data_IF_587776049432
#
_entry.id   IF_587776049432
#
_cell.length_a   1.000
_cell.length_b   1.000
_cell.length_c   1.000
_cell.angle_alpha   90.00
_cell.angle_beta   90.00
_cell.angle_gamma   90.00
#
_symmetry.space_group_name_H-M   'P 1'
#
loop_
_entity.id
_entity.type
_entity.pdbx_description
1 polymer ?
#
# COMPACT_ATOMS: atom_id res chain seq x y z
N UNK A 1 -3.66 1.63 33.24
CA UNK A 1 -2.88 0.44 32.35
C UNK A 1 -3.89 -0.56 32.63
N UNK A 2 -4.10 -1.17 32.19
CA UNK A 2 -5.24 -2.70 32.46
C UNK A 2 -4.37 -4.08 31.95
N UNK A 3 -4.46 -5.01 33.00
CA UNK A 3 -3.64 -6.31 33.15
C UNK A 3 -4.32 -7.14 34.22
N UNK A 4 -4.66 -8.38 33.31
CA UNK A 4 -4.96 -10.13 34.21
C UNK A 4 -6.17 -9.08 35.09
N UNK A 5 -6.91 -8.32 34.63
CA UNK A 5 -8.17 -7.68 35.27
C UNK A 5 -8.11 -6.66 36.55
N UNK A 6 -7.04 -5.89 36.38
CA UNK A 6 -6.36 -4.87 37.02
C UNK A 6 -6.47 -4.23 36.47
N UNK A 7 -6.81 -2.55 37.09
CA UNK A 7 -6.45 -1.64 36.59
C UNK A 7 -5.70 -0.64 37.69
N UNK A 8 -4.48 0.53 37.00
CA UNK A 8 -3.75 0.79 37.57
C UNK A 8 -3.23 2.64 36.96
N UNK A 9 -3.81 3.38 37.32
CA UNK A 9 -3.83 4.98 36.89
C UNK A 9 -2.20 5.21 36.75
N UNK A 10 -1.52 5.64 35.45
CA UNK A 10 -0.85 6.12 35.19
C UNK A 10 -0.20 7.26 34.78
N UNK A 11 0.43 8.44 35.82
CA UNK A 11 0.80 9.62 35.73
C UNK A 11 1.16 10.11 34.09
N UNK A 12 0.68 10.59 33.65
CA UNK A 12 1.17 11.56 32.20
C UNK A 12 3.32 11.89 32.62
N UNK A 13 3.30 12.10 31.08
CA UNK A 13 5.07 11.82 30.82
C UNK A 13 5.77 10.30 31.86
N UNK A 14 4.79 9.75 32.27
CA UNK A 14 5.80 8.42 32.81
C UNK A 14 6.16 7.67 31.46
N UNK A 15 7.58 7.78 31.93
CA UNK A 15 8.24 6.63 30.69
C UNK A 15 7.80 5.03 31.07
N UNK A 16 7.03 4.13 30.39
CA UNK A 16 7.28 2.85 30.88
C UNK A 16 8.09 2.25 29.97
N UNK A 17 8.73 1.32 30.21
CA UNK A 17 9.58 0.23 29.71
C UNK A 17 9.32 -1.18 29.82
N UNK A 18 9.04 -1.54 28.58
CA UNK A 18 8.04 -2.71 27.89
C UNK A 18 9.24 -3.64 27.29
N UNK A 19 8.79 -5.52 27.95
CA UNK A 19 9.77 -6.40 27.88
C UNK A 19 9.01 -7.42 27.42
N UNK A 20 9.28 -8.47 26.37
CA UNK A 20 8.57 -9.89 26.69
C UNK A 20 9.92 -10.60 26.86
N UNK A 21 8.92 -11.70 27.97
CA UNK A 21 10.12 -12.95 27.95
C UNK A 21 9.19 -14.28 28.72
N UNK A 22 9.69 -15.44 27.99
CA UNK A 22 9.12 -16.44 28.49
C UNK A 22 7.41 -16.53 27.97
N UNK A 23 6.88 -15.62 27.25
CA UNK A 23 5.32 -15.79 26.83
C UNK A 23 4.41 -14.99 27.30
N UNK A 24 5.20 -13.95 28.11
CA UNK A 24 4.74 -12.96 28.66
C UNK A 24 5.21 -11.47 29.07
N UNK A 25 4.43 -10.60 28.68
CA UNK A 25 4.99 -8.86 28.79
C UNK A 25 4.91 -8.65 30.11
N UNK A 26 6.60 -7.64 30.35
CA UNK A 26 6.33 -7.06 31.26
C UNK A 26 6.60 -5.47 31.28
N UNK A 27 6.18 -4.88 31.97
CA UNK A 27 5.87 -3.21 31.86
C UNK A 27 6.48 -2.83 33.47
N UNK A 28 7.20 -2.07 33.44
CA UNK A 28 7.96 -1.46 34.52
C UNK A 28 7.53 -0.09 34.41
N UNK A 29 7.01 0.37 35.64
CA UNK A 29 6.74 1.80 36.03
C UNK A 29 7.61 2.07 37.60
N UNK A 30 8.35 2.99 37.02
CA UNK A 30 9.36 3.55 38.40
C UNK A 30 9.91 1.97 39.05
N UNK A 31 9.74 1.80 40.00
CA UNK A 31 10.08 0.72 40.80
C UNK A 31 9.24 -0.76 40.67
N UNK A 32 7.91 -0.55 40.15
CA UNK A 32 7.06 -1.33 40.55
C UNK A 32 7.22 -2.59 38.57
N UNK A 33 6.72 -3.67 38.90
CA UNK A 33 6.85 -4.25 37.68
C UNK A 33 5.54 -5.60 37.62
N UNK A 34 5.01 -5.10 36.63
CA UNK A 34 3.86 -5.72 36.63
C UNK A 34 3.90 -7.00 34.99
N UNK A 35 3.81 -7.90 34.97
CA UNK A 35 3.95 -9.33 34.44
C UNK A 35 2.23 -10.36 33.82
N UNK A 36 1.79 -9.88 32.86
CA UNK A 36 0.76 -10.46 32.33
C UNK A 36 1.12 -10.85 30.34
N UNK A 37 0.00 -12.12 30.09
CA UNK A 37 0.15 -11.94 28.80
C UNK A 37 -0.27 -11.14 28.10
N UNK A 38 -1.29 -10.16 28.39
CA UNK A 38 -1.19 -9.03 27.56
C UNK A 38 -1.23 -7.75 28.71
N UNK A 39 -0.89 -6.63 28.33
CA UNK A 39 -0.80 -4.93 28.66
C UNK A 39 -1.68 -4.14 27.89
N UNK A 40 -2.47 -3.55 28.16
CA UNK A 40 -3.33 -2.65 27.49
C UNK A 40 -2.99 -1.06 28.24
N UNK A 41 -2.68 -0.50 27.30
CA UNK A 41 -2.47 0.99 28.03
C UNK A 41 -3.40 2.02 27.03
N UNK A 42 -4.37 2.56 27.98
CA UNK A 42 -5.71 3.33 27.39
C UNK A 42 -5.54 4.66 28.38
N UNK A 43 -5.67 5.49 27.66
CA UNK A 43 -6.05 7.25 27.89
C UNK A 43 -6.42 7.07 29.11
N UNK A 44 -7.07 7.99 29.90
CA UNK A 44 -8.45 7.95 30.89
C UNK A 44 -9.65 8.83 30.28
N UNK A 45 -9.16 9.69 29.61
CA UNK A 45 -10.03 10.96 28.57
C UNK A 45 -10.22 10.30 26.73
N UNK A 46 -11.08 10.14 26.85
CA UNK A 46 -11.35 9.90 25.08
C UNK A 46 -10.75 10.40 24.39
N UNK A 47 -10.41 12.12 24.67
CA UNK A 47 -9.48 12.95 23.94
C UNK A 47 -8.17 13.21 24.08
N UNK A 48 -8.05 12.32 24.64
CA UNK A 48 -6.05 12.18 24.96
C UNK A 48 -5.88 10.97 23.87
N UNK A 49 -3.99 10.75 24.18
CA UNK A 49 -3.47 10.22 23.14
C UNK A 49 -2.91 9.74 24.04
N UNK A 50 -1.49 8.23 23.10
CA UNK A 50 -0.27 7.68 23.95
C UNK A 50 0.85 8.00 22.75
N UNK A 51 1.58 8.01 23.63
CA UNK A 51 2.68 8.19 23.01
C UNK A 51 3.96 6.90 22.47
N UNK A 52 4.04 6.41 21.74
CA UNK A 52 4.59 5.79 21.36
C UNK A 52 5.87 5.40 20.35
N UNK A 53 7.01 5.33 20.44
CA UNK A 53 8.68 5.50 19.78
C UNK A 53 8.22 6.97 18.72
N UNK A 54 8.33 7.37 19.63
CA UNK A 54 7.75 9.03 18.50
C UNK A 54 6.75 9.58 18.43
N UNK A 55 5.44 8.45 18.17
CA UNK A 55 4.22 9.20 17.63
C UNK A 55 3.31 8.69 18.28
N UNK A 56 2.13 9.50 18.25
CA UNK A 56 1.04 10.24 19.36
C UNK A 56 -0.21 9.07 18.10
N UNK A 57 -0.73 8.46 19.25
CA UNK A 57 -2.08 7.32 18.73
C UNK A 57 -3.08 7.32 19.47
N UNK A 58 -4.27 7.39 18.77
CA UNK A 58 -5.85 7.70 19.60
C UNK A 58 -5.42 5.93 20.35
N UNK A 59 -7.27 5.83 21.02
CA UNK A 59 -7.59 4.55 21.32
C UNK A 59 -6.49 4.26 22.30
N UNK A 60 -6.08 2.57 22.27
CA UNK A 60 -5.26 1.77 23.20
C UNK A 60 -3.80 1.36 22.52
N UNK A 61 -2.92 0.97 23.29
CA UNK A 61 -2.06 0.22 22.83
C UNK A 61 -1.70 -0.71 23.38
N UNK A 62 -1.32 -2.03 22.93
CA UNK A 62 -1.79 -3.54 23.25
C UNK A 62 -0.74 -4.20 23.06
N UNK A 63 0.03 -4.29 24.13
CA UNK A 63 1.36 -5.61 24.01
C UNK A 63 1.13 -6.98 24.69
N UNK A 64 1.33 -7.57 24.03
CA UNK A 64 1.34 -9.14 23.82
C UNK A 64 3.00 -9.57 23.13
N UNK A 65 2.98 -10.96 24.25
CA UNK A 65 4.06 -11.78 23.60
C UNK A 65 3.73 -12.76 23.00
N UNK A 66 4.91 -12.48 21.76
CA UNK A 66 4.72 -13.72 20.66
C UNK A 66 6.01 -14.08 19.97
N UNK A 67 6.36 -15.36 20.32
CA UNK A 67 7.85 -16.34 19.77
C UNK A 67 8.88 -15.24 20.94
N UNK A 68 8.92 -15.32 21.75
CA UNK A 68 9.53 -14.26 22.54
C UNK A 68 10.06 -12.92 21.64
N UNK A 69 9.12 -12.23 21.47
CA UNK A 69 9.30 -10.97 20.90
C UNK A 69 7.68 -10.37 21.30
N UNK A 70 7.75 -8.69 21.29
CA UNK A 70 6.67 -8.37 22.02
C UNK A 70 6.02 -7.98 20.54
N UNK A 71 4.51 -8.10 20.41
CA UNK A 71 3.63 -7.56 19.76
C UNK A 71 2.94 -6.57 20.09
N UNK A 72 3.01 -5.69 19.27
CA UNK A 72 2.39 -4.00 19.53
C UNK A 72 0.70 -3.89 18.67
N UNK A 73 0.19 -3.69 19.34
CA UNK A 73 -1.10 -3.25 18.82
C UNK A 73 -1.86 -2.36 19.01
N UNK A 74 -1.92 -1.46 18.50
CA UNK A 74 -2.96 0.31 18.25
C UNK A 74 -4.30 -0.54 18.15
N UNK A 75 -5.52 -0.27 19.01
CA UNK A 75 -6.93 -0.63 18.96
C UNK A 75 -7.31 0.48 19.01
N UNK A 76 -8.08 0.99 18.49
CA UNK A 76 -8.41 1.94 17.76
C UNK A 76 -10.35 1.62 17.15
N UNK A 77 -10.54 3.03 17.41
CA UNK A 77 -12.27 2.98 16.24
C UNK A 77 -11.66 3.27 14.59
N UNK A 78 -12.76 2.73 14.08
CA UNK A 78 -12.76 2.13 12.63
C UNK A 78 -12.12 4.11 12.04
N UNK A 79 -13.17 4.98 12.40
CA UNK A 79 -12.84 6.83 11.90
C UNK A 79 -11.15 6.94 12.54
N UNK A 80 -11.03 6.91 13.49
CA UNK A 80 -9.71 7.19 14.24
C UNK A 80 -8.57 6.35 13.48
N UNK A 81 -8.70 5.25 12.95
CA UNK A 81 -7.82 4.50 12.00
C UNK A 81 -7.88 5.21 10.72
N UNK A 82 -9.41 5.75 10.00
CA UNK A 82 -9.08 6.24 8.86
C UNK A 82 -8.74 7.75 8.59
N UNK A 83 -8.74 8.46 9.96
CA UNK A 83 -7.85 9.80 10.36
C UNK A 83 -6.60 9.75 10.30
N UNK A 84 -5.59 8.72 10.37
CA UNK A 84 -4.54 8.10 10.67
C UNK A 84 -3.59 7.78 9.50
N UNK A 85 -5.13 7.32 8.51
CA UNK A 85 -4.41 7.02 6.73
C UNK A 85 -4.66 7.33 5.72
N UNK A 86 -5.57 8.42 5.52
CA UNK A 86 -5.96 9.81 4.27
C UNK A 86 -4.96 10.30 4.11
N UNK A 87 -4.30 10.64 5.27
CA UNK A 87 -2.76 12.11 4.96
C UNK A 87 -2.28 11.45 4.14
N UNK A 88 -1.89 10.49 4.91
CA UNK A 88 -0.52 9.59 3.89
C UNK A 88 -0.96 8.92 2.59
N UNK A 89 -2.06 8.66 2.18
CA UNK A 89 -2.48 8.62 0.91
C UNK A 89 -2.71 9.39 -0.38
N UNK A 90 -3.11 10.09 0.20
CA UNK A 90 -2.92 12.22 -0.46
C UNK A 90 -2.43 13.06 0.14
N UNK A 91 -1.02 13.11 -0.02
CA UNK A 91 -0.31 13.62 0.09
C UNK A 91 -0.31 15.43 -0.19
N UNK A 92 -0.96 15.41 -0.97
CA UNK A 92 -1.38 17.39 -1.19
C UNK A 92 -2.96 17.58 -0.74
N UNK A 93 -2.58 18.44 0.24
CA UNK A 93 -4.00 18.66 1.41
C UNK A 93 -4.40 19.95 0.93
N UNK A 94 -5.41 19.69 -0.12
CA UNK A 94 -5.89 21.57 -0.18
C UNK A 94 -7.01 21.63 -1.09
N UNK A 95 -8.13 22.66 -1.00
CA UNK A 95 -9.73 22.32 -1.60
C UNK A 95 -10.05 22.06 -2.92
N UNK A 96 -8.54 22.01 -3.75
CA UNK A 96 -8.33 21.38 -4.82
C UNK A 96 -8.59 19.65 -5.18
N UNK A 97 -8.38 19.64 -4.19
CA UNK A 97 -7.69 18.29 -3.62
C UNK A 97 -9.51 16.74 -3.05
N UNK A 98 -10.42 17.71 -2.47
CA UNK A 98 -10.85 17.47 -1.62
C UNK A 98 -11.49 16.36 -1.65
N UNK A 99 -12.27 16.29 -3.03
CA UNK A 99 -13.10 15.45 -3.34
C UNK A 99 -12.31 13.96 -3.57
N UNK A 100 -10.85 13.71 -3.60
CA UNK A 100 -9.58 12.81 -3.92
C UNK A 100 -9.70 12.20 -2.44
N UNK A 101 -9.41 13.46 -1.52
CA UNK A 101 -9.41 13.16 -0.16
C UNK A 101 -10.26 12.46 0.16
N UNK A 102 -11.92 12.44 0.04
CA UNK A 102 -13.02 11.26 0.09
C UNK A 102 -13.33 10.53 -0.60
N UNK A 103 -12.42 10.41 -1.99
CA UNK A 103 -12.52 8.77 -2.11
C UNK A 103 -11.53 8.30 -1.27
N UNK A 104 -10.21 8.82 -0.71
CA UNK A 104 -9.31 7.87 -0.11
C UNK A 104 -10.08 7.49 1.37
N UNK A 105 -10.69 8.37 1.91
CA UNK A 105 -11.47 8.29 3.17
C UNK A 105 -12.68 6.62 2.94
N UNK A 106 -13.25 6.72 1.71
CA UNK A 106 -13.92 5.50 1.68
C UNK A 106 -13.50 4.64 1.21
N UNK A 107 -12.04 4.50 0.51
CA UNK A 107 -11.82 3.17 0.20
C UNK A 107 -10.86 2.82 1.12
N UNK A 108 -10.15 3.97 1.89
CA UNK A 108 -9.53 3.51 3.09
C UNK A 108 -10.03 2.62 4.37
N UNK A 109 -11.62 3.04 4.41
CA UNK A 109 -12.72 2.13 5.40
C UNK A 109 -13.33 1.16 4.90
N UNK A 110 -13.48 1.07 3.75
CA UNK A 110 -13.79 -0.28 2.85
C UNK A 110 -12.59 -1.21 2.97
N UNK A 111 -11.71 -0.74 2.75
CA UNK A 111 -10.20 -1.59 3.20
C UNK A 111 -10.42 -2.51 4.16
N UNK A 112 -10.24 -1.16 5.27
CA UNK A 112 -10.34 -1.88 6.73
C UNK A 112 -11.27 -2.65 7.28
N UNK A 113 -12.64 -2.52 6.49
CA UNK A 113 -13.81 -3.11 6.86
C UNK A 113 -13.20 -4.76 6.19
N UNK A 114 -12.72 -5.09 4.83
CA UNK A 114 -12.71 -6.30 4.86
C UNK A 114 -11.36 -7.09 5.44
N UNK A 115 -10.52 -6.32 5.82
CA UNK A 115 -9.50 -6.82 6.73
C UNK A 115 -10.11 -7.02 7.78
N UNK A 116 -11.12 -6.43 8.90
CA UNK A 116 -11.96 -7.16 9.87
C UNK A 116 -12.70 -8.57 9.59
N UNK A 117 -13.44 -8.86 8.56
CA UNK A 117 -13.75 -9.40 8.25
C UNK A 117 -13.07 -10.70 8.00
N UNK A 118 -11.86 -10.24 7.38
CA UNK A 118 -10.69 -12.05 7.38
C UNK A 118 -10.48 -12.61 8.75
N UNK A 119 -10.95 -11.96 9.96
CA UNK A 119 -10.95 -12.95 11.32
C UNK A 119 -9.27 -13.12 11.57
N UNK A 120 -8.34 -12.03 11.44
CA UNK A 120 -6.76 -12.41 11.55
C UNK A 120 -6.61 -12.66 13.64
N UNK A 121 -5.66 -13.34 13.69
CA UNK A 121 -5.90 -13.90 15.26
C UNK A 121 -5.41 -12.68 16.19
N UNK A 122 -4.65 -11.42 15.86
CA UNK A 122 -4.38 -10.74 16.58
C UNK A 122 -4.64 -9.46 16.14
N UNK A 123 -4.41 -8.75 15.23
CA UNK A 123 -4.59 -7.91 14.92
C UNK A 123 -5.49 -7.47 12.94
N UNK A 124 -5.98 -6.49 12.94
CA UNK A 124 -6.89 -6.74 11.39
C UNK A 124 -6.27 -6.48 10.25
N UNK A 125 -5.08 -5.36 10.79
CA UNK A 125 -4.02 -4.34 9.87
C UNK A 125 -2.81 -4.26 10.04
N UNK A 126 -1.76 -3.81 9.20
CA UNK A 126 -0.62 -3.50 9.95
C UNK A 126 -0.18 -2.65 9.34
N UNK A 127 0.58 -1.45 9.93
CA UNK A 127 0.88 -0.53 10.17
C UNK A 127 1.72 0.16 9.15
N UNK A 128 2.06 -0.80 7.47
CA UNK A 128 2.76 -0.60 6.66
C UNK A 128 2.30 -0.60 5.23
N UNK A 129 2.92 -0.53 4.33
CA UNK A 129 2.60 -0.98 2.94
C UNK A 129 1.50 -1.96 2.60
N UNK A 130 2.44 -3.38 3.35
CA UNK A 130 1.46 -4.53 3.45
C UNK A 130 -0.10 -4.79 2.82
N UNK A 131 -0.21 -3.43 4.29
CA UNK A 131 -1.70 -3.06 4.52
C UNK A 131 -2.17 -2.27 3.94
N UNK A 132 -2.12 -0.98 4.82
CA UNK A 132 -1.78 0.75 4.40
C UNK A 132 -1.26 1.50 5.50
N UNK A 133 -0.56 2.58 4.62
CA UNK A 133 0.08 3.32 5.71
C UNK A 133 -0.60 3.94 6.81
N UNK A 134 -0.22 3.93 8.05
CA UNK A 134 -0.82 4.64 9.00
C UNK A 134 -0.13 5.36 10.05
N UNK A 135 -0.17 6.44 9.78
CA UNK A 135 0.52 7.57 10.65
C UNK A 135 0.49 8.09 12.07
N UNK A 136 -0.62 7.49 13.23
CA UNK A 136 -0.97 8.04 14.20
C UNK A 136 -2.13 9.42 13.85
N UNK A 137 -1.90 10.29 15.09
CA UNK A 137 -2.38 11.43 14.99
C UNK A 137 -1.84 12.43 14.57
N UNK A 138 -0.27 12.26 14.03
CA UNK A 138 0.64 13.09 13.95
C UNK A 138 0.52 13.98 12.48
N UNK A 139 -0.09 12.94 11.94
CA UNK A 139 -0.42 13.17 10.48
C UNK A 139 -2.00 13.85 10.16
N UNK A 140 -2.41 13.98 10.65
CA UNK A 140 -4.11 14.55 10.94
C UNK A 140 -3.70 15.77 10.35
N UNK A 141 -4.65 16.27 9.04
CA UNK A 141 -4.95 17.98 9.72
C UNK A 141 -6.17 18.20 9.30
N UNK A 142 -6.92 19.27 9.03
CA UNK A 142 -8.20 19.89 9.17
C UNK A 142 -8.80 19.52 7.85
N UNK A 143 -8.36 19.74 6.34
CA UNK A 143 -8.86 19.49 5.43
C UNK A 143 -8.88 17.62 5.44
N UNK A 144 -8.50 16.84 5.92
CA UNK A 144 -8.36 15.43 5.32
C UNK A 144 -9.57 14.76 6.56
N UNK A 145 -8.91 15.21 7.88
CA UNK A 145 -9.97 14.92 8.54
C UNK A 145 -11.36 15.39 8.58
N UNK A 146 -11.76 16.78 8.17
CA UNK A 146 -13.35 16.76 7.38
C UNK A 146 -13.58 15.75 6.05
N UNK A 147 -12.79 15.89 5.38
CA UNK A 147 -13.39 14.27 4.43
C UNK A 147 -13.41 13.09 4.91
N UNK A 148 -12.68 12.64 6.19
CA UNK A 148 -13.07 11.40 6.92
C UNK A 148 -14.58 11.69 7.16
N UNK A 149 -15.01 13.31 8.20
CA UNK A 149 -16.25 13.21 9.03
C UNK A 149 -17.31 13.35 7.83
N UNK A 150 -17.09 14.07 6.57
CA UNK A 150 -18.21 14.01 5.42
C UNK A 150 -18.67 12.51 5.04
N UNK A 151 -17.47 11.53 4.97
CA UNK A 151 -17.49 10.51 4.52
C UNK A 151 -17.88 9.27 5.40
N UNK A 152 -18.69 9.64 6.67
CA UNK A 152 -18.38 9.00 7.81
C UNK A 152 -18.87 7.65 7.35
N UNK A 153 -18.69 6.42 7.65
CA UNK A 153 -19.70 5.32 7.34
C UNK A 153 -19.81 4.79 6.26
N UNK A 154 -19.40 5.90 4.98
CA UNK A 154 -19.54 5.70 3.35
C UNK A 154 -18.20 4.23 3.22
N UNK A 155 -18.99 3.64 2.42
CA UNK A 155 -18.15 2.82 1.69
C UNK A 155 -18.24 2.27 0.09
N UNK A 156 -17.14 1.44 -0.26
CA UNK A 156 -17.87 0.84 -1.65
C UNK A 156 -18.43 -0.73 -1.42
N UNK A 157 -19.60 -0.98 -2.07
CA UNK A 157 -20.37 -2.29 -2.29
C UNK A 157 -20.15 -2.75 -3.47
N UNK A 158 -20.19 -4.17 -3.17
CA UNK A 158 -20.53 -4.85 -4.63
C UNK A 158 -21.59 -5.71 -4.45
N UNK A 159 -22.59 -6.01 -4.74
CA UNK A 159 -23.53 -7.49 -4.31
C UNK A 159 -24.39 -7.36 -2.93
N UNK A 160 -23.98 -5.97 -2.59
CA UNK A 160 -24.47 -5.96 -0.40
C UNK A 160 -23.06 -6.17 0.50
N UNK A 161 -22.24 -6.75 -0.55
CA UNK A 161 -20.84 -6.98 0.39
C UNK A 161 -19.73 -5.27 0.45
N UNK A 162 -18.89 -5.29 1.22
CA UNK A 162 -17.64 -4.42 1.24
C UNK A 162 -16.98 -5.09 -0.13
N UNK A 163 -16.98 -4.11 -0.95
CA UNK A 163 -16.04 -4.06 -2.25
C UNK A 163 -14.53 -4.55 -2.00
N UNK A 164 -13.93 -5.26 -2.61
CA UNK A 164 -12.32 -5.61 -2.28
C UNK A 164 -12.18 -4.42 -2.99
N UNK A 165 -10.88 -3.81 -2.86
CA UNK A 165 -10.41 -2.55 -2.82
C UNK A 165 -8.53 -2.55 -3.13
N UNK A 166 -8.18 -1.95 -4.14
CA UNK A 166 -7.03 -1.42 -3.88
C UNK A 166 -7.13 -0.23 -4.71
N UNK A 167 -5.68 -0.22 -4.16
CA UNK A 167 -5.49 1.89 -5.16
C UNK A 167 -3.81 1.69 -5.15
N UNK A 168 -3.36 2.58 -5.95
CA UNK A 168 -1.92 2.93 -5.99
C UNK A 168 -1.92 4.38 -6.62
N UNK A 169 -0.14 4.62 -6.83
CA UNK A 169 -0.02 5.94 -7.09
C UNK A 169 -0.36 6.38 -8.10
N UNK A 170 0.22 5.53 -9.18
CA UNK A 170 -0.22 5.84 -10.73
C UNK A 170 -0.38 5.00 -11.51
N UNK A 171 -1.35 5.29 -12.18
CA UNK A 171 -1.73 4.09 -13.14
C UNK A 171 -1.33 3.69 -14.40
N UNK A 172 -0.20 5.18 -14.87
CA UNK A 172 0.19 5.32 -16.09
C UNK A 172 -0.43 5.26 -17.87
N UNK A 173 -2.21 5.72 -17.29
CA UNK A 173 -2.34 6.13 -18.06
C UNK A 173 -4.05 5.44 -18.65
N UNK A 174 -3.77 4.17 -18.15
CA UNK A 174 -4.34 2.84 -17.53
C UNK A 174 -4.44 2.27 -16.53
N UNK A 175 -5.77 2.11 -15.79
CA UNK A 175 -5.77 0.46 -14.27
C UNK A 175 -5.44 -0.95 -15.20
N UNK A 176 -5.04 -1.78 -14.06
CA UNK A 176 -4.86 -2.88 -14.68
C UNK A 176 -5.98 -4.33 -13.88
N UNK A 177 -6.65 -4.79 -14.87
CA UNK A 177 -7.55 -6.05 -14.39
C UNK A 177 -6.87 -6.84 -13.09
N UNK A 178 -7.35 -6.83 -11.81
CA UNK A 178 -7.06 -7.30 -10.83
C UNK A 178 -6.77 -9.18 -10.89
N UNK A 179 -7.31 -10.16 -11.99
CA UNK A 179 -6.88 -10.67 -12.62
C UNK A 179 -5.26 -10.90 -13.29
N UNK A 180 -4.43 -9.73 -13.69
CA UNK A 180 -3.07 -10.07 -14.60
C UNK A 180 -2.58 -9.61 -13.12
N UNK A 181 -2.58 -9.26 -12.01
CA UNK A 181 -1.52 -9.04 -10.97
C UNK A 181 -1.93 -9.81 -9.76
N UNK A 182 -2.93 -9.95 -9.02
CA UNK A 182 -3.17 -10.88 -7.90
C UNK A 182 -3.89 -12.15 -7.95
N UNK A 183 -3.84 -12.97 -9.55
CA UNK A 183 -4.41 -14.24 -9.50
C UNK A 183 -5.83 -14.18 -10.16
N UNK A 184 -6.18 -15.45 -10.58
CA UNK A 184 -7.39 -15.51 -11.26
C UNK A 184 -9.13 -14.86 -10.34
N UNK A 185 -9.11 -14.25 -10.30
CA UNK A 185 -9.91 -13.29 -9.38
C UNK A 185 -11.21 -12.66 -9.65
N UNK A 186 -12.64 -12.86 -9.83
CA UNK A 186 -13.45 -12.25 -10.90
C UNK A 186 -14.68 -11.23 -9.80
N UNK A 187 -14.15 -9.92 -10.19
CA UNK A 187 -14.57 -8.63 -9.71
C UNK A 187 -14.65 -7.77 -10.89
N UNK A 188 -15.87 -7.87 -11.38
CA UNK A 188 -16.02 -7.17 -12.33
C UNK A 188 -15.91 -5.39 -12.26
N UNK A 189 -16.11 -5.31 -11.21
CA UNK A 189 -15.25 -4.04 -10.67
C UNK A 189 -14.13 -3.22 -10.31
N UNK A 190 -13.28 -4.46 -10.83
CA UNK A 190 -11.57 -4.20 -10.77
C UNK A 190 -11.17 -4.67 -12.10
N UNK A 191 -11.66 -4.48 -13.18
CA UNK A 191 -11.39 -4.52 -14.45
C UNK A 191 -10.60 -3.03 -15.03
N UNK A 192 -9.74 -3.10 -15.83
CA UNK A 192 -8.70 -1.85 -16.24
C UNK A 192 -9.54 -0.87 -16.49
N UNK A 193 -9.69 0.00 -16.16
CA UNK A 193 -10.36 1.38 -16.65
C UNK A 193 -8.97 2.06 -17.57
N UNK A 194 -9.40 3.05 -18.69
CA UNK A 194 -8.75 3.89 -19.19
C UNK A 194 -8.76 5.40 -17.93
N UNK A 195 -7.60 5.88 -18.20
CA UNK A 195 -7.74 7.13 -16.81
C UNK A 195 -8.12 8.49 -17.17
N UNK A 196 -8.80 8.77 -18.16
CA UNK A 196 -9.24 9.65 -19.48
C UNK A 196 -8.23 9.94 -20.00
N UNK A 197 -8.79 10.76 -21.46
CA UNK A 197 -8.13 11.08 -22.53
C UNK A 197 -8.15 13.06 -22.58
N UNK A 198 -6.74 13.51 -22.10
CA UNK A 198 -5.47 12.46 -21.86
C UNK A 198 -5.64 12.63 -20.36
N UNK A 199 -4.26 11.04 -20.07
CA UNK A 199 -4.98 10.89 -18.63
C UNK A 199 -4.87 11.79 -17.67
N UNK A 200 -5.86 11.31 -16.74
CA UNK A 200 -5.65 12.45 -15.46
C UNK A 200 -4.20 12.46 -14.53
N UNK A 201 -4.15 11.38 -14.64
CA UNK A 201 -2.68 11.43 -13.88
C UNK A 201 -1.27 11.61 -14.60
N UNK A 202 -1.24 11.83 -16.13
CA UNK A 202 -0.27 12.37 -16.61
C UNK A 202 0.49 13.54 -15.53
N UNK A 203 0.12 14.46 -15.20
CA UNK A 203 0.93 15.89 -14.49
C UNK A 203 1.41 15.20 -13.45
N UNK A 204 1.43 13.90 -12.81
CA UNK A 204 1.95 13.64 -11.56
C UNK A 204 3.34 13.41 -12.14
N UNK A 205 4.54 13.64 -11.37
CA UNK A 205 5.84 13.46 -11.23
C UNK A 205 6.04 12.10 -11.04
N UNK A 206 5.39 11.09 -10.98
CA UNK A 206 5.66 9.58 -11.05
C UNK A 206 4.81 9.44 -12.39
N UNK A 207 4.55 10.03 -13.29
CA UNK A 207 3.82 9.84 -14.14
C UNK A 207 4.96 8.94 -15.36
N UNK A 208 5.99 9.72 -15.95
CA UNK A 208 7.22 8.77 -16.18
C UNK A 208 8.51 8.67 -15.21
N UNK A 209 9.16 7.40 -15.65
CA UNK A 209 10.37 7.01 -14.75
C UNK A 209 11.19 6.19 -15.77
N UNK A 210 12.78 6.51 -15.66
CA UNK A 210 13.70 6.11 -16.74
C UNK A 210 14.75 5.41 -15.70
N UNK A 211 15.25 4.21 -16.31
CA UNK A 211 16.01 3.53 -15.18
C UNK A 211 17.25 2.78 -16.19
N UNK A 212 18.79 2.65 -15.50
CA UNK A 212 19.78 1.91 -16.81
C UNK A 212 20.22 1.20 -16.01
N UNK A 213 20.19 -0.44 -16.68
CA UNK A 213 21.08 -1.76 -15.84
C UNK A 213 22.27 -1.54 -16.82
N UNK A 214 22.91 -2.36 -16.28
CA UNK A 214 24.53 -3.08 -17.09
C UNK A 214 23.96 -4.54 -16.83
N UNK A 215 24.55 -5.06 -18.02
CA UNK A 215 24.05 -6.62 -17.95
C UNK A 215 24.42 -7.44 -16.26
N UNK A 216 25.05 -7.34 -15.93
CA UNK A 216 25.82 -7.89 -14.69
C UNK A 216 24.95 -7.54 -13.79
N UNK A 217 23.70 -6.45 -14.06
CA UNK A 217 22.86 -5.92 -12.69
C UNK A 217 21.37 -7.21 -13.09
N UNK A 218 21.09 -7.05 -14.52
CA UNK A 218 20.12 -7.92 -14.64
C UNK A 218 20.30 -9.57 -14.42
N UNK A 219 21.86 -9.96 -14.53
CA UNK A 219 22.14 -11.26 -14.25
C UNK A 219 21.69 -11.78 -12.81
N UNK A 220 22.03 -10.69 -12.01
CA UNK A 220 21.98 -10.73 -10.95
C UNK A 220 20.88 -10.91 -10.19
N UNK A 221 20.07 -9.90 -10.73
CA UNK A 221 18.61 -9.62 -10.43
C UNK A 221 17.41 -11.01 -11.29
N UNK A 222 18.27 -11.71 -12.04
CA UNK A 222 17.81 -13.28 -12.39
C UNK A 222 18.10 -14.29 -10.91
N UNK A 223 19.38 -13.90 -10.92
CA UNK A 223 20.19 -15.29 -10.01
C UNK A 223 19.98 -15.21 -8.75
N UNK A 224 19.45 -13.73 -7.90
CA UNK A 224 18.65 -13.70 -6.89
C UNK A 224 17.59 -13.68 -6.62
N UNK A 225 16.40 -13.70 -7.78
CA UNK A 225 15.19 -14.60 -8.17
C UNK A 225 15.23 -15.70 -8.35
N UNK A 226 16.50 -16.40 -7.96
CA UNK A 226 16.58 -17.99 -8.35
C UNK A 226 15.82 -18.36 -9.69
N UNK A 227 16.08 -17.70 -11.05
CA UNK A 227 15.51 -17.94 -12.13
C UNK A 227 17.11 -18.55 -12.83
N UNK A 228 18.48 -18.25 -12.68
CA UNK A 228 19.40 -19.16 -13.31
C UNK A 228 20.15 -19.27 -11.93
N UNK A 229 21.04 -20.70 -12.19
CA UNK A 229 21.97 -21.11 -10.80
C UNK A 229 23.42 -20.73 -11.20
N UNK A 230 23.02 -19.56 -11.70
CA UNK A 230 25.07 -19.16 -11.94
C UNK A 230 24.99 -17.63 -12.30
N UNK A 231 25.85 -16.64 -12.05
CA UNK A 231 26.21 -15.60 -12.68
C UNK A 231 27.11 -15.52 -13.63
N UNK A 232 27.50 -16.61 -14.17
CA UNK A 232 28.56 -16.89 -15.30
C UNK A 232 27.33 -16.58 -16.63
N UNK A 233 27.01 -15.66 -16.91
CA UNK A 233 26.27 -15.92 -18.15
C UNK A 233 26.82 -14.83 -18.78
N UNK A 234 26.33 -14.30 -20.18
CA UNK A 234 26.41 -13.54 -21.41
C UNK A 234 25.34 -13.07 -21.90
N UNK A 235 24.29 -11.52 -20.95
CA UNK A 235 23.16 -11.43 -21.93
C UNK A 235 23.31 -10.97 -23.24
N UNK A 236 22.25 -11.64 -23.67
CA UNK A 236 22.27 -11.55 -25.32
C UNK A 236 20.87 -10.69 -25.56
N UNK A 237 20.03 -9.91 -25.01
CA UNK A 237 18.46 -9.32 -25.01
C UNK A 237 18.03 -9.30 -24.09
N UNK A 238 17.01 -8.21 -23.83
CA UNK A 238 15.56 -8.35 -23.75
C UNK A 238 14.54 -7.63 -24.41
N UNK A 239 13.44 -8.51 -24.14
CA UNK A 239 11.98 -7.77 -24.77
C UNK A 239 10.89 -8.57 -24.10
N UNK A 240 9.56 -8.01 -24.73
CA UNK A 240 8.42 -7.64 -23.98
C UNK A 240 7.85 -8.26 -24.88
N UNK A 241 7.26 -9.96 -24.43
CA UNK A 241 6.56 -10.86 -25.61
C UNK A 241 5.27 -10.43 -25.58
N UNK A 242 4.74 -10.13 -24.76
CA UNK A 242 3.23 -9.56 -24.42
C UNK A 242 2.79 -8.52 -23.62
N UNK A 243 1.77 -7.64 -23.93
CA UNK A 243 1.26 -6.92 -22.79
C UNK A 243 -0.05 -7.31 -22.57
N UNK A 244 -0.60 -6.36 -21.44
CA UNK A 244 -2.01 -6.25 -21.44
C UNK A 244 -2.54 -5.41 -21.35
N UNK A 245 -4.04 -5.52 -22.09
CA UNK A 245 -4.50 -3.64 -22.39
C UNK A 245 -3.95 -2.74 -22.21
N UNK A 246 -3.77 -2.61 -20.83
CA UNK A 246 -2.93 -1.71 -19.84
C UNK A 246 -2.31 -0.87 -20.35
N UNK A 247 -1.05 -1.60 -20.68
CA UNK A 247 0.19 -1.78 -21.96
C UNK A 247 1.47 -2.47 -20.91
N UNK A 248 0.88 -2.67 -19.74
CA UNK A 248 2.14 -3.63 -18.92
C UNK A 248 2.31 -4.64 -19.30
N UNK A 249 3.73 -5.06 -19.29
CA UNK A 249 4.64 -6.07 -19.17
C UNK A 249 3.59 -7.47 -18.80
N UNK A 250 2.92 -7.90 -19.90
CA UNK A 250 2.51 -9.72 -19.26
C UNK A 250 3.34 -10.33 -19.17
N UNK A 251 4.32 -10.57 -20.16
CA UNK A 251 5.73 -11.39 -20.58
C UNK A 251 6.90 -10.84 -21.05
N UNK A 252 7.65 -11.45 -19.73
CA UNK A 252 9.35 -10.54 -20.15
C UNK A 252 10.01 -11.63 -20.54
N UNK A 253 10.93 -11.53 -21.53
CA UNK A 253 11.84 -12.71 -21.86
C UNK A 253 13.48 -12.15 -22.18
N UNK A 254 13.89 -12.90 -21.28
CA UNK A 254 16.03 -12.37 -20.83
C UNK A 254 16.30 -13.47 -21.79
N UNK A 255 17.13 -12.99 -22.77
CA UNK A 255 17.98 -14.10 -23.75
C UNK A 255 19.54 -14.09 -23.03
N UNK A 256 19.75 -15.24 -22.86
CA UNK A 256 20.72 -15.20 -22.69
C UNK A 256 21.32 -16.39 -23.49
N UNK A 257 23.46 -16.26 -23.70
CA UNK A 257 23.99 -17.04 -24.28
C UNK A 257 24.05 -18.38 -24.06
N UNK A 258 23.66 -19.45 -25.31
CA UNK A 258 23.94 -20.90 -24.90
C UNK A 258 22.46 -21.48 -24.27
N UNK A 259 21.58 -20.83 -24.17
CA UNK A 259 20.40 -20.99 -23.09
C UNK A 259 18.98 -21.20 -23.58
N UNK A 260 18.20 -21.55 -22.38
CA UNK A 260 17.09 -21.24 -23.11
C UNK A 260 16.52 -19.69 -22.68
N UNK A 261 15.63 -18.94 -23.34
CA UNK A 261 15.14 -17.43 -22.69
C UNK A 261 14.66 -17.79 -21.52
N UNK A 262 14.90 -17.06 -20.61
CA UNK A 262 14.76 -16.74 -19.26
C UNK A 262 12.83 -16.23 -19.18
N UNK A 263 12.03 -16.70 -19.01
CA UNK A 263 10.93 -16.19 -18.80
C UNK A 263 10.15 -15.46 -17.82
N UNK A 264 9.65 -14.32 -17.51
CA UNK A 264 9.14 -13.81 -16.32
C UNK A 264 7.56 -13.12 -16.75
N UNK A 265 6.69 -13.58 -15.80
CA UNK A 265 5.58 -13.35 -16.12
C UNK A 265 4.88 -11.83 -15.05
N UNK A 266 3.69 -11.30 -15.76
CA UNK A 266 2.92 -10.45 -14.40
C UNK A 266 3.55 -9.58 -13.38
N UNK A 267 3.13 -9.73 -12.51
CA UNK A 267 3.67 -8.95 -11.35
C UNK A 267 4.77 -9.09 -11.13
N UNK A 268 5.88 -10.59 -10.72
CA UNK A 268 6.78 -10.80 -10.95
C UNK A 268 7.98 -10.43 -11.28
N UNK A 269 7.44 -9.35 -12.89
CA UNK A 269 8.35 -8.84 -13.32
C UNK A 269 9.34 -7.56 -12.72
N UNK A 270 8.29 -6.52 -11.81
CA UNK A 270 8.71 -6.03 -10.75
C UNK A 270 9.30 -6.46 -9.69
N UNK A 271 9.37 -7.08 -9.51
CA UNK A 271 9.96 -7.85 -8.00
C UNK A 271 11.08 -8.62 -8.63
N UNK A 272 11.39 -9.32 -9.66
CA UNK A 272 12.80 -9.78 -10.43
C UNK A 272 13.16 -8.71 -10.34
N UNK A 273 13.63 -7.65 -11.71
CA UNK A 273 13.83 -6.68 -12.14
C UNK A 273 14.39 -5.30 -11.09
N UNK A 274 13.43 -4.91 -10.25
CA UNK A 274 13.62 -4.09 -9.20
C UNK A 274 14.10 -2.52 -9.63
N UNK A 275 14.39 -2.06 -8.33
CA UNK A 275 14.49 -0.29 -8.84
C UNK A 275 16.11 -0.26 -8.28
N UNK A 276 17.01 0.25 -9.63
CA UNK A 276 18.29 0.13 -9.46
C UNK A 276 18.77 1.13 -7.95
N UNK A 277 17.76 2.29 -7.75
CA UNK A 277 17.96 3.26 -7.05
C UNK A 277 17.92 2.79 -5.40
N UNK A 278 17.47 1.60 -5.00
CA UNK A 278 17.46 1.07 -3.72
C UNK A 278 17.34 -0.40 -3.85
N UNK A 279 16.93 -0.82 -4.81
CA UNK A 279 16.59 -2.50 -4.36
C UNK A 279 15.22 -2.32 -3.97
N UNK A 280 14.42 -1.47 -4.48
CA UNK A 280 13.22 -1.96 -4.43
C UNK A 280 12.71 -1.96 -5.18
N UNK A 281 10.80 -3.03 -5.32
CA UNK A 281 10.36 -3.25 -5.98
C UNK A 281 10.19 -2.17 -7.36
N UNK A 282 10.45 -2.51 -9.01
CA UNK A 282 10.74 -1.89 -9.85
C UNK A 282 9.11 -0.48 -9.66
N UNK A 283 8.95 0.67 -9.69
CA UNK A 283 7.89 1.02 -10.08
C UNK A 283 7.14 1.02 -10.81
N UNK A 284 6.69 0.69 -11.92
CA UNK A 284 5.61 -0.71 -12.49
C UNK A 284 6.51 -1.38 -13.56
N UNK A 285 5.36 -2.55 -14.53
CA UNK A 285 5.48 -2.86 -15.58
C UNK A 285 5.13 -2.46 -16.79
N UNK A 286 4.67 -1.28 -17.17
CA UNK A 286 4.33 -0.21 -17.86
C UNK A 286 5.59 0.27 -18.65
N UNK A 287 6.60 -0.42 -19.36
CA UNK A 287 7.72 0.23 -19.54
C UNK A 287 7.98 -0.26 -21.12
N UNK A 288 8.73 0.27 -22.03
CA UNK A 288 9.34 0.05 -22.93
C UNK A 288 11.44 -0.41 -22.80
N UNK A 289 11.72 -0.89 -23.75
CA UNK A 289 13.45 -1.61 -23.14
C UNK A 289 13.68 -0.73 -24.74
N UNK A 290 15.05 -0.60 -24.30
CA UNK A 290 16.16 -0.63 -25.69
C UNK A 290 16.77 -0.90 -24.86
N UNK A 291 17.88 -1.92 -25.66
CA UNK A 291 18.66 -2.44 -25.69
C UNK A 291 20.34 -2.07 -25.86
N UNK A 292 21.40 -1.44 -25.49
CA UNK A 292 22.67 -1.08 -26.39
C UNK A 292 23.16 -2.02 -25.80
N UNK A 293 23.56 -2.20 -27.63
CA UNK A 293 24.89 -3.42 -27.31
C UNK A 293 26.44 -2.71 -28.44
N UNK A 294 27.52 -3.18 -27.80
CA UNK A 294 28.68 -2.64 -28.55
C UNK A 294 29.73 -4.03 -29.16
N UNK A 295 30.10 -4.22 -29.60
CA UNK A 295 31.12 -5.75 -30.29
C UNK A 295 29.76 -6.37 -30.73
N UNK A 296 28.87 -6.38 -30.73
CA UNK A 296 27.94 -7.59 -30.12
C UNK A 296 27.45 -8.25 -28.83
N UNK A 297 27.97 -7.32 -27.90
CA UNK A 297 27.34 -7.66 -26.49
C UNK A 297 26.76 -6.63 -25.93
N UNK A 298 25.48 -6.73 -25.34
CA UNK A 298 24.56 -6.12 -24.29
C UNK A 298 25.70 -5.27 -23.48
N UNK A 299 25.48 -4.58 -23.27
CA UNK A 299 26.40 -3.12 -22.52
C UNK A 299 25.33 -2.72 -21.30
N UNK A 300 24.24 -2.34 -22.07
CA UNK A 300 22.88 -1.61 -21.02
C UNK A 300 21.35 -1.64 -21.65
N UNK A 301 20.88 -2.44 -20.42
CA UNK A 301 19.03 -1.87 -20.75
C UNK A 301 18.59 -1.00 -20.86
N UNK A 302 18.17 -0.01 -21.28
CA UNK A 302 17.31 1.14 -20.63
C UNK A 302 15.73 1.09 -21.06
N UNK A 303 15.42 1.29 -19.29
CA UNK A 303 13.96 1.49 -19.29
C UNK A 303 13.32 2.82 -19.16
N UNK A 304 12.13 2.69 -20.01
CA UNK A 304 11.55 3.94 -20.02
C UNK A 304 9.98 3.73 -19.82
N UNK A 305 9.67 4.04 -18.69
CA UNK A 305 8.19 3.17 -18.45
C UNK A 305 7.59 4.90 -17.50
N UNK A 306 6.11 3.72 -17.67
CA UNK A 306 4.92 5.00 -17.44
C UNK A 306 4.44 4.77 -15.54
N UNK A 307 3.59 5.18 -15.06
CA UNK A 307 3.04 5.21 -13.73
C UNK A 307 3.90 4.55 -12.72
N UNK A 308 3.30 4.40 -11.64
CA UNK A 308 4.16 3.87 -10.25
C UNK A 308 3.02 3.07 -9.50
N UNK A 309 3.34 1.30 -9.25
CA UNK A 309 2.38 0.69 -8.03
C UNK A 309 1.68 -0.13 -9.44
N UNK A 310 0.50 -1.03 -8.40
CA UNK A 310 0.69 -2.47 -9.21
C UNK A 310 -0.44 -1.91 -10.71
N UNK A 311 -1.42 -0.75 -9.88
CA UNK A 311 -2.15 -0.46 -11.49
C UNK A 311 -3.30 -0.81 -11.15
N UNK A 312 -3.64 -1.88 -10.59
CA UNK A 312 -5.15 -2.51 -10.06
C UNK A 312 -6.30 -1.38 -8.98
N UNK A 313 -7.52 -1.01 -9.71
CA UNK A 313 -8.25 0.13 -8.75
C UNK A 313 -7.96 1.59 -9.14
N UNK A 314 -8.06 2.12 -8.00
CA UNK A 314 -8.46 3.24 -7.94
C UNK A 314 -6.61 4.37 -8.22
N UNK A 315 -6.16 4.96 -9.14
CA UNK A 315 -5.22 5.75 -9.36
C UNK A 315 -5.25 7.02 -8.39
N UNK A 316 -4.31 7.11 -7.45
CA UNK A 316 -4.40 8.31 -6.54
C UNK A 316 -4.40 9.71 -6.91
N UNK A 317 -2.95 9.37 -8.00
CA UNK A 317 -2.73 11.29 -9.00
C UNK A 317 -3.80 11.31 -10.08
N UNK A 318 -5.17 10.33 -10.15
CA UNK A 318 -5.85 10.46 -11.42
C UNK A 318 -6.97 11.17 -10.58
N UNK A 319 -7.55 10.21 -9.21
CA UNK A 319 -8.17 11.13 -8.38
C UNK A 319 -8.03 12.24 -8.26
N UNK A 320 -6.76 12.38 -7.71
CA UNK A 320 -6.71 13.81 -7.35
C UNK A 320 -6.60 15.23 -8.23
N UNK A 321 -6.29 14.67 -9.54
CA UNK A 321 -6.65 15.50 -10.86
C UNK A 321 -8.11 15.39 -11.67
N UNK A 322 -9.09 14.73 -11.36
CA UNK A 322 -10.38 14.56 -11.17
C UNK A 322 -11.07 15.26 -10.39
N UNK A 323 -10.38 15.42 -9.28
CA UNK A 323 -11.14 16.35 -8.02
C UNK A 323 -10.74 17.87 -8.27
N UNK A 324 -9.37 18.00 -9.10
CA UNK A 324 -8.98 19.47 -9.69
C UNK A 324 -9.72 19.58 -10.66
N UNK A 325 -10.67 18.61 -11.64
CA UNK A 325 -11.23 18.36 -12.63
C UNK A 325 -12.97 19.25 -12.39
N UNK A 326 -13.29 19.20 -10.84
CA UNK A 326 -14.45 19.58 -10.07
C UNK A 326 -15.10 18.58 -10.38
N UNK A 327 -14.88 16.87 -10.48
CA UNK A 327 -15.28 16.08 -10.22
C UNK A 327 -15.84 15.79 -8.58
N UNK A 328 -16.97 15.18 -8.48
CA UNK A 328 -17.48 14.89 -7.05
C UNK A 328 -16.53 13.16 -6.89
N UNK A 329 -16.41 13.10 -5.61
CA UNK A 329 -16.07 11.52 -4.89
C UNK A 329 -16.85 10.95 -5.43
N UNK A 330 -17.67 10.55 -5.34
CA UNK A 330 -18.78 9.41 -6.76
C UNK A 330 -18.51 9.32 -7.24
N UNK A 331 -18.26 10.52 -8.54
CA UNK A 331 -17.64 10.12 -9.93
C UNK A 331 -16.73 8.96 -10.38
N UNK A 332 -15.48 9.70 -9.32
CA UNK A 332 -14.52 9.74 -8.93
C UNK A 332 -14.27 8.28 -8.93
N UNK A 333 -15.06 7.39 -7.86
CA UNK A 333 -15.02 6.34 -7.83
C UNK A 333 -16.06 5.60 -8.01
N UNK A 334 -16.90 6.08 -8.58
CA UNK A 334 -17.53 5.36 -10.16
C UNK A 334 -17.12 4.82 -11.33
N UNK A 335 -15.44 5.92 -11.36
CA UNK A 335 -15.01 6.05 -12.63
C UNK A 335 -14.14 4.46 -12.20
N UNK A 336 -13.37 4.41 -11.41
CA UNK A 336 -12.12 3.31 -10.94
C UNK A 336 -12.54 2.27 -10.11
N UNK A 337 -14.29 1.63 -9.90
CA UNK A 337 -14.62 1.27 -9.30
C UNK A 337 -16.02 0.58 -10.36
N UNK A 338 -16.16 0.81 -11.59
CA UNK A 338 -17.66 0.62 -12.11
C UNK A 338 -18.40 -0.81 -11.50
N UNK A 339 -19.54 -0.14 -11.43
CA UNK A 339 -20.55 -1.94 -10.46
C UNK A 339 -20.66 -1.56 -9.22
N UNK A 340 -19.58 -0.70 -8.43
CA UNK A 340 -19.53 -0.70 -7.38
C UNK A 340 -20.79 0.42 -6.96
N UNK A 341 -21.49 0.66 -5.43
CA UNK A 341 -22.42 1.28 -4.88
C UNK A 341 -22.13 1.94 -3.47
N UNK A 342 -21.76 3.43 -3.61
CA UNK A 342 -21.58 3.81 -2.09
C UNK A 342 -23.08 3.85 -1.12
N UNK A 343 -22.53 2.81 -0.06
CA UNK A 343 -23.29 2.42 0.88
C UNK A 343 -22.94 2.88 2.32
N UNK A 344 -23.63 3.91 2.82
CA UNK A 344 -23.69 4.02 4.70
C UNK A 344 -23.48 2.99 5.34
N UNK A 345 -23.08 2.55 6.20
CA UNK A 345 -22.97 1.27 6.70
C UNK A 345 -23.03 1.44 8.32
N UNK A 346 -22.68 2.84 8.81
CA UNK A 346 -23.09 3.09 10.23
C UNK A 346 -22.79 4.70 10.16
N UNK A 347 -23.14 5.46 11.13
CA UNK A 347 -22.86 6.78 11.34
C UNK A 347 -24.55 7.40 10.77
N UNK A 348 -24.89 8.44 11.71
CA UNK A 348 -26.22 9.12 11.14
C UNK A 348 -26.68 10.12 9.47
#
# INVERSE_FOLDING_TARGET
MMYDGYEEKVDEGKTLKIRSQGGKVTVTIGETVHNSSIIKLRPVNNDEYLYFKKKSYRGEIWFSAQNSKTLVVNYLDLEDYVLGVVPLEIGLKNEYFFQALKCAAVTARTFAINRLLEKRAFYDVTDGVKDQAYGGIDVETGIDSRAVFETEGMILTWQSKPALIFYHANCGGHTEDIANVFGPVNHPYLKGVEDGDPPYCEKSPSFRWAESYSAFEIIRYLFDAGLIKSKNFVLEGMEIKARHPSGRAKELLVYLRDEKPVKITGSRIRDVIKSKKDNSILRSSNFEIEVIEENSVVKKINLKGLGNGHGVGMCQWGAMNQSRAGRSYEEILAHYFPQTEITRVYGN
#
